data_IF_224770404641
#
_entry.id   IF_224770404641
#
_cell.length_a   1.000
_cell.length_b   1.000
_cell.length_c   1.000
_cell.angle_alpha   90.00
_cell.angle_beta   90.00
_cell.angle_gamma   90.00
#
_symmetry.space_group_name_H-M   'P 1'
#
loop_
_entity.id
_entity.type
_entity.pdbx_description
1 polymer ?
#
# COMPACT_ATOMS: atom_id res chain seq x y z
N UNK A 1 7.67 13.19 -12.02
CA UNK A 1 6.52 14.44 -11.40
C UNK A 1 6.81 14.26 -9.49
N UNK A 2 7.97 13.56 -9.11
CA UNK A 2 8.68 14.22 -8.01
C UNK A 2 10.03 13.84 -8.61
N UNK A 3 10.98 15.19 -8.11
CA UNK A 3 12.62 15.41 -9.12
C UNK A 3 13.50 14.54 -8.78
N UNK A 4 13.03 13.36 -8.16
CA UNK A 4 14.27 12.22 -7.85
C UNK A 4 14.56 11.27 -8.83
N UNK A 5 16.08 11.07 -9.13
CA UNK A 5 16.37 10.56 -9.89
C UNK A 5 17.39 9.12 -9.35
N UNK A 6 16.70 7.71 -9.93
CA UNK A 6 16.92 6.32 -9.34
C UNK A 6 18.61 6.16 -10.10
N UNK A 7 19.10 5.34 -9.19
CA UNK A 7 20.53 5.07 -9.79
C UNK A 7 20.44 3.33 -10.54
N UNK A 8 21.06 3.27 -10.82
CA UNK A 8 20.72 1.49 -11.54
C UNK A 8 21.02 0.72 -11.09
N UNK A 9 21.22 0.56 -9.61
CA UNK A 9 21.71 0.02 -8.48
C UNK A 9 20.00 -0.27 -8.03
N UNK A 10 18.88 0.52 -7.93
CA UNK A 10 17.86 0.71 -7.37
C UNK A 10 16.70 0.37 -8.19
N UNK A 11 16.63 0.50 -9.83
CA UNK A 11 16.49 -0.53 -11.02
C UNK A 11 16.79 -1.42 -10.84
N UNK A 12 18.22 -2.11 -10.46
CA UNK A 12 17.85 -3.81 -10.56
C UNK A 12 17.27 -3.93 -9.07
N UNK A 13 16.49 -3.51 -8.15
CA UNK A 13 16.03 -3.99 -7.12
C UNK A 13 14.68 -3.90 -7.09
N UNK A 14 14.58 -3.07 -7.66
CA UNK A 14 13.00 -3.43 -7.98
C UNK A 14 12.44 -4.51 -9.68
N UNK A 15 13.35 -4.71 -10.39
CA UNK A 15 13.42 -5.97 -11.20
C UNK A 15 13.36 -7.21 -10.33
N UNK A 16 14.71 -7.33 -9.30
CA UNK A 16 14.07 -8.27 -8.39
C UNK A 16 13.04 -8.47 -7.52
N UNK A 17 12.29 -7.05 -6.57
CA UNK A 17 11.13 -7.40 -6.11
C UNK A 17 10.33 -8.12 -7.32
N UNK A 18 9.82 -7.52 -8.45
CA UNK A 18 9.07 -7.80 -9.18
C UNK A 18 9.17 -9.17 -9.41
N UNK A 19 10.46 -10.17 -9.70
CA UNK A 19 10.45 -11.48 -9.72
C UNK A 19 10.02 -11.96 -8.56
N UNK A 20 10.52 -11.56 -7.54
CA UNK A 20 9.93 -12.34 -6.25
C UNK A 20 9.02 -11.96 -5.66
N UNK A 21 8.18 -10.98 -5.94
CA UNK A 21 6.77 -10.85 -5.80
C UNK A 21 5.95 -12.25 -7.13
N UNK A 22 6.38 -11.95 -8.72
CA UNK A 22 5.76 -12.75 -9.23
C UNK A 22 5.74 -14.57 -9.07
N UNK A 23 7.16 -15.21 -8.03
CA UNK A 23 7.17 -16.34 -7.83
C UNK A 23 6.32 -16.28 -6.26
N UNK A 24 6.04 -15.59 -5.85
CA UNK A 24 5.19 -16.38 -4.39
C UNK A 24 3.81 -16.09 -5.02
N UNK A 25 3.12 -15.24 -5.91
CA UNK A 25 2.17 -15.21 -6.56
C UNK A 25 2.03 -16.25 -7.69
N UNK A 26 2.59 -17.09 -8.08
CA UNK A 26 2.76 -18.39 -8.87
C UNK A 26 2.22 -19.36 -7.69
N UNK A 27 2.57 -19.61 -7.00
CA UNK A 27 2.49 -20.34 -6.31
C UNK A 27 1.10 -20.57 -5.54
N UNK A 28 0.87 -19.50 -4.81
CA UNK A 28 -0.76 -19.22 -4.69
C UNK A 28 -1.86 -19.29 -5.30
N UNK A 29 -1.23 -19.58 -6.96
CA UNK A 29 -2.17 -19.69 -7.81
C UNK A 29 -2.38 -21.46 -7.94
N UNK A 30 -1.42 -22.30 -7.92
CA UNK A 30 -1.13 -23.79 -7.77
C UNK A 30 -1.64 -24.25 -6.85
N UNK A 31 -1.72 -23.42 -5.07
CA UNK A 31 -2.22 -24.47 -4.35
C UNK A 31 -3.96 -24.32 -3.80
N UNK A 32 -4.98 -23.42 -4.58
CA UNK A 32 -6.04 -23.76 -5.29
C UNK A 32 -6.31 -24.68 -5.83
N UNK A 33 -6.78 -25.71 -5.31
CA UNK A 33 -7.31 -27.07 -6.03
C UNK A 33 -7.63 -26.82 -7.68
N UNK A 34 -7.54 -27.84 -8.34
CA UNK A 34 -8.19 -28.23 -9.57
C UNK A 34 -10.39 -28.47 -9.51
N UNK A 35 -10.78 -28.24 -8.55
CA UNK A 35 -12.09 -28.45 -8.40
C UNK A 35 -13.08 -27.47 -9.24
N UNK A 36 -13.44 -28.02 -10.38
CA UNK A 36 -14.64 -27.63 -10.71
C UNK A 36 -14.84 -26.21 -12.27
N UNK A 37 -14.41 -27.29 -13.24
CA UNK A 37 -14.61 -25.73 -14.48
C UNK A 37 -16.07 -25.81 -14.90
N UNK A 38 -16.32 -24.78 -14.31
CA UNK A 38 -17.60 -23.97 -15.12
C UNK A 38 -16.91 -23.19 -15.88
N UNK A 39 -16.80 -23.56 -17.35
CA UNK A 39 -16.62 -23.00 -18.74
C UNK A 39 -17.02 -21.44 -18.68
N UNK A 40 -16.93 -20.56 -18.09
CA UNK A 40 -17.26 -19.32 -18.12
C UNK A 40 -16.40 -18.51 -19.31
N UNK A 41 -16.64 -17.89 -20.45
CA UNK A 41 -15.67 -17.47 -21.25
C UNK A 41 -14.70 -16.47 -20.84
N UNK A 42 -13.59 -16.79 -20.60
CA UNK A 42 -12.29 -16.14 -19.74
C UNK A 42 -11.45 -15.64 -21.12
N UNK A 43 -11.74 -14.10 -21.23
CA UNK A 43 -11.29 -13.57 -22.72
C UNK A 43 -9.56 -12.94 -21.51
N UNK A 44 -8.88 -14.22 -22.08
CA UNK A 44 -7.55 -13.83 -21.56
C UNK A 44 -6.92 -12.09 -21.81
N UNK A 45 -7.47 -12.11 -23.05
CA UNK A 45 -6.65 -10.95 -23.75
C UNK A 45 -7.57 -9.55 -23.02
N UNK A 46 -8.94 -9.21 -22.32
CA UNK A 46 -9.35 -9.01 -22.43
C UNK A 46 -8.77 -8.55 -20.45
N UNK A 47 -8.76 -9.81 -19.82
CA UNK A 47 -8.44 -9.77 -18.99
C UNK A 47 -6.66 -9.21 -18.39
N UNK A 48 -5.79 -10.01 -19.75
CA UNK A 48 -4.75 -8.67 -19.57
C UNK A 48 -4.57 -7.54 -20.18
N UNK A 49 -5.41 -7.26 -21.38
CA UNK A 49 -5.93 -5.33 -20.67
C UNK A 49 -6.08 -4.42 -19.84
N UNK A 50 -7.16 -5.18 -18.86
CA UNK A 50 -7.63 -4.93 -17.90
C UNK A 50 -6.28 -4.65 -16.55
N UNK A 51 -5.29 -5.45 -16.76
CA UNK A 51 -4.28 -5.90 -15.62
C UNK A 51 -3.52 -4.91 -15.93
N UNK A 52 -2.93 -4.44 -17.16
CA UNK A 52 -2.44 -3.13 -17.50
C UNK A 52 -2.93 -1.78 -17.56
N UNK A 53 -3.78 -1.79 -18.05
CA UNK A 53 -4.14 -0.18 -17.62
C UNK A 53 -4.51 -0.42 -16.26
N UNK A 54 -5.05 -1.09 -15.39
CA UNK A 54 -5.24 -0.48 -13.65
C UNK A 54 -3.51 -0.48 -13.05
N UNK A 55 -2.60 -0.98 -13.78
CA UNK A 55 -1.12 -0.84 -13.18
C UNK A 55 -0.84 0.48 -13.37
N UNK A 56 -1.29 0.93 -14.55
CA UNK A 56 -0.56 2.28 -15.35
C UNK A 56 -1.54 3.47 -14.66
N UNK A 57 -2.91 3.17 -13.95
CA UNK A 57 -3.93 4.04 -13.28
C UNK A 57 -3.16 3.79 -11.95
N UNK A 58 -2.97 3.05 -11.17
CA UNK A 58 -2.29 2.54 -10.17
C UNK A 58 -1.17 3.46 -9.68
N UNK A 59 0.23 2.98 -10.45
CA UNK A 59 0.69 3.82 -10.37
C UNK A 59 0.92 5.35 -10.90
N UNK A 60 0.37 6.16 -11.72
CA UNK A 60 -0.15 6.90 -11.49
C UNK A 60 -1.22 7.92 -10.18
N UNK A 61 -1.95 7.42 -9.85
CA UNK A 61 -2.91 7.82 -8.89
C UNK A 61 -2.29 8.27 -7.61
N UNK A 62 -0.88 6.80 -7.51
CA UNK A 62 -0.30 7.13 -5.97
C UNK A 62 0.52 8.08 -5.93
N UNK A 63 1.44 8.16 -7.67
CA UNK A 63 2.26 9.58 -7.12
C UNK A 63 1.56 11.12 -7.44
N UNK A 64 0.11 11.09 -8.04
CA UNK A 64 -0.49 11.88 -7.96
C UNK A 64 -0.98 12.37 -6.62
N UNK A 65 -1.36 11.45 -5.65
CA UNK A 65 -2.11 11.31 -4.21
C UNK A 65 -0.61 12.05 -3.15
N UNK A 66 0.68 11.26 -3.55
CA UNK A 66 1.91 12.13 -2.90
C UNK A 66 2.03 13.58 -3.59
N UNK A 67 1.29 14.11 -4.52
CA UNK A 67 1.93 15.42 -4.93
C UNK A 67 0.41 16.12 -4.08
N UNK A 68 -0.58 15.73 -4.04
CA UNK A 68 -1.24 16.28 -3.14
C UNK A 68 -0.89 16.10 -1.96
N UNK A 69 -0.64 15.72 -1.43
CA UNK A 69 -0.35 15.54 0.02
C UNK A 69 0.64 16.25 0.13
N UNK A 70 1.84 16.39 -0.28
CA UNK A 70 3.09 16.96 -0.04
C UNK A 70 3.10 18.48 -0.82
N UNK A 71 2.18 18.95 -1.99
CA UNK A 71 2.24 20.22 -2.51
C UNK A 71 1.34 21.30 -1.76
N UNK A 72 0.88 20.98 -0.85
CA UNK A 72 -0.31 21.45 -0.15
C UNK A 72 -0.27 22.02 1.49
N UNK A 73 -0.42 23.02 1.88
CA UNK A 73 -0.50 23.42 2.61
C UNK A 73 -2.14 22.82 3.66
N UNK A 74 -2.63 22.28 2.97
CA UNK A 74 -4.15 21.55 3.87
C UNK A 74 -3.90 20.48 4.59
N UNK A 75 -4.68 20.20 5.70
CA UNK A 75 -4.38 18.79 6.12
C UNK A 75 -4.94 17.81 5.59
N UNK A 76 -4.16 16.95 6.11
CA UNK A 76 -3.99 15.14 5.20
C UNK A 76 -5.57 14.58 5.52
N UNK A 77 -6.27 15.05 6.65
CA UNK A 77 -7.43 14.90 6.87
C UNK A 77 -8.32 14.93 6.52
N UNK A 78 -8.12 16.44 6.06
CA UNK A 78 -9.06 17.08 5.13
C UNK A 78 -9.30 16.55 3.48
N UNK A 79 -7.82 16.03 2.82
CA UNK A 79 -7.65 15.42 1.63
C UNK A 79 -8.36 14.65 1.64
N UNK A 80 -8.25 13.51 3.03
CA UNK A 80 -8.92 12.15 2.53
C UNK A 80 -10.10 12.23 2.76
N UNK A 81 -11.13 13.04 3.81
CA UNK A 81 -12.49 13.60 3.54
C UNK A 81 -12.72 13.81 1.99
N UNK A 82 -12.01 14.91 1.50
CA UNK A 82 -12.32 15.32 0.13
C UNK A 82 -12.43 13.83 -0.84
N UNK A 83 -11.38 12.86 -0.77
CA UNK A 83 -11.18 12.05 -1.93
C UNK A 83 -12.09 10.52 -1.47
N UNK A 84 -12.37 10.77 -0.39
CA UNK A 84 -13.26 9.65 0.17
C UNK A 84 -14.68 9.63 -0.29
N UNK A 85 -14.99 11.13 0.05
CA UNK A 85 -16.30 11.93 -0.40
C UNK A 85 -16.96 11.75 -2.05
N UNK A 86 -15.75 11.60 -2.71
CA UNK A 86 -15.97 12.36 -4.39
C UNK A 86 -15.64 10.23 -4.37
N UNK A 87 -14.67 9.31 -3.95
CA UNK A 87 -14.47 7.72 -4.14
C UNK A 87 -15.95 7.18 -3.69
N UNK A 88 -16.61 7.36 -2.61
CA UNK A 88 -17.99 7.02 -2.35
C UNK A 88 -18.97 7.11 -3.59
N UNK A 89 -19.26 8.93 -4.00
CA UNK A 89 -20.03 9.22 -5.12
C UNK A 89 -19.68 7.90 -5.57
N UNK A 90 -18.51 8.14 -6.91
CA UNK A 90 -18.03 7.19 -8.35
C UNK A 90 -18.30 5.67 -7.66
N UNK A 91 -18.31 5.00 -6.30
CA UNK A 91 -18.57 4.31 -5.75
C UNK A 91 -20.12 3.37 -6.33
N UNK A 92 -21.13 4.50 -5.55
CA UNK A 92 -22.15 4.49 -5.76
C UNK A 92 -22.83 4.35 -7.30
N UNK A 93 -22.36 5.68 -8.05
CA UNK A 93 -22.53 5.24 -9.74
C UNK A 93 -22.35 4.08 -9.90
N UNK A 94 -21.02 3.39 -9.62
CA UNK A 94 -20.29 2.45 -10.06
C UNK A 94 -21.23 1.05 -9.86
N UNK A 95 -22.15 1.17 -7.96
CA UNK A 95 -23.07 0.27 -8.20
C UNK A 95 -24.02 0.22 -8.80
N UNK A 96 -25.03 1.34 -8.69
CA UNK A 96 -26.28 1.29 -9.72
C UNK A 96 -26.15 0.77 -11.45
N UNK A 97 -24.51 1.04 -11.73
CA UNK A 97 -24.19 0.76 -13.17
C UNK A 97 -24.43 -0.73 -13.37
N UNK A 98 -23.38 -1.22 -12.46
CA UNK A 98 -23.26 -2.88 -12.99
C UNK A 98 -24.44 -3.67 -12.27
N UNK A 99 -25.01 -3.40 -10.65
CA UNK A 99 -25.77 -4.06 -10.00
C UNK A 99 -27.08 -3.57 -9.37
N UNK A 100 -27.12 -2.21 -10.12
CA UNK A 100 -28.32 -1.68 -9.74
C UNK A 100 -29.68 -2.12 -9.59
N UNK A 101 -30.29 -3.62 -10.53
CA UNK A 101 -31.17 -4.35 -10.37
C UNK A 101 -30.98 -5.07 -9.43
N UNK A 102 -29.86 -5.74 -9.22
CA UNK A 102 -29.96 -7.00 -7.96
C UNK A 102 -30.51 -6.09 -6.68
N UNK A 103 -29.63 -5.04 -6.71
CA UNK A 103 -29.56 -4.11 -5.02
C UNK A 103 -31.38 -3.65 -4.91
N UNK A 104 -32.25 -3.33 -6.05
CA UNK A 104 -33.08 -2.96 -5.59
C UNK A 104 -34.62 -4.08 -5.72
N UNK A 105 -33.92 -5.47 -6.19
CA UNK A 105 -34.88 -6.23 -5.68
C UNK A 105 -34.22 -7.20 -4.79
N UNK A 106 -32.84 -7.25 -3.80
CA UNK A 106 -32.34 -7.71 -2.94
C UNK A 106 -31.95 -6.79 -1.71
N UNK A 107 -32.25 -5.42 -1.64
CA UNK A 107 -31.80 -4.86 -0.83
C UNK A 107 -30.06 -4.72 -0.92
N UNK A 108 -29.06 -3.44 -0.32
CA UNK A 108 -28.25 -3.00 -0.88
C UNK A 108 -27.26 -4.17 0.59
N UNK A 109 -28.45 -4.82 1.53
CA UNK A 109 -27.22 -4.92 2.76
C UNK A 109 -27.15 -6.34 3.12
N UNK A 110 -28.08 -7.26 1.74
CA UNK A 110 -28.36 -8.49 1.58
C UNK A 110 -27.05 -9.38 1.18
N UNK A 111 -26.90 -10.35 2.56
CA UNK A 111 -25.31 -10.92 2.19
C UNK A 111 -24.49 -10.63 3.31
N UNK A 112 -24.68 -9.68 4.32
CA UNK A 112 -23.79 -8.70 4.86
C UNK A 112 -23.43 -9.78 5.98
N UNK A 113 -22.16 -10.63 6.74
CA UNK A 113 -22.55 -11.41 7.35
C UNK A 113 -21.17 -10.50 8.67
N UNK A 114 -20.74 -10.79 9.82
CA UNK A 114 -19.93 -9.90 10.63
C UNK A 114 -18.05 -10.46 10.00
N UNK A 115 -17.92 -11.11 8.70
CA UNK A 115 -16.82 -11.39 8.13
C UNK A 115 -16.90 -10.23 7.50
N UNK A 116 -18.31 -9.88 6.61
CA UNK A 116 -18.11 -8.41 5.53
C UNK A 116 -17.78 -7.64 6.68
N UNK A 117 -18.21 -6.99 7.05
CA UNK A 117 -17.96 -5.94 8.50
C UNK A 117 -16.57 -5.91 8.48
N UNK A 118 -15.98 -6.90 9.11
CA UNK A 118 -14.76 -6.91 9.81
C UNK A 118 -13.93 -6.55 8.14
N UNK A 119 -13.99 -7.08 7.55
CA UNK A 119 -13.36 -6.97 5.88
C UNK A 119 -13.12 -5.31 5.45
N UNK A 120 -14.11 -4.43 5.61
CA UNK A 120 -14.94 -3.78 5.79
C UNK A 120 -14.03 -2.58 6.54
N UNK A 121 -13.88 -2.79 7.60
CA UNK A 121 -13.26 -1.83 8.78
C UNK A 121 -11.95 -2.05 8.72
N UNK A 122 -11.50 -3.57 8.30
CA UNK A 122 -9.53 -3.59 8.24
C UNK A 122 -9.36 -3.05 6.61
N UNK A 123 -10.26 -2.93 5.53
CA UNK A 123 -9.54 -2.18 4.30
C UNK A 123 -9.60 -0.74 4.17
N UNK A 124 -10.51 0.20 4.95
CA UNK A 124 -10.83 1.34 5.66
C UNK A 124 -9.94 1.41 6.10
N UNK A 125 -9.39 0.79 7.68
CA UNK A 125 -8.07 1.16 8.28
C UNK A 125 -7.13 1.35 7.79
N UNK A 126 -6.56 -0.15 6.84
CA UNK A 126 -5.59 0.07 6.10
C UNK A 126 -5.28 1.35 5.13
N UNK A 127 -6.13 1.52 4.07
CA UNK A 127 -6.35 2.93 3.39
C UNK A 127 -5.91 4.00 3.92
N UNK A 128 -6.44 4.40 5.65
CA UNK A 128 -6.07 5.34 6.31
C UNK A 128 -4.52 5.58 6.87
N UNK A 129 -4.09 4.15 7.10
CA UNK A 129 -2.97 3.86 7.05
C UNK A 129 -1.83 4.44 6.65
N UNK A 130 -2.44 3.49 4.95
CA UNK A 130 -1.49 3.68 4.46
C UNK A 130 -1.35 6.27 3.96
N UNK A 131 -1.90 6.05 4.11
CA UNK A 131 -1.83 7.63 4.32
C UNK A 131 -1.19 8.26 5.23
N UNK A 132 -1.54 7.84 6.47
CA UNK A 132 -0.65 8.41 7.42
C UNK A 132 0.90 8.04 7.35
N UNK A 133 1.04 6.77 6.46
CA UNK A 133 2.80 6.34 6.05
C UNK A 133 2.97 7.22 5.03
N UNK A 134 2.53 7.21 4.06
CA UNK A 134 2.91 8.27 2.93
C UNK A 134 3.33 9.59 3.68
N UNK A 135 2.81 10.26 4.74
CA UNK A 135 2.22 11.85 4.88
C UNK A 135 3.89 11.65 6.40
N UNK A 136 4.03 10.44 6.77
CA UNK A 136 4.86 10.54 7.93
C UNK A 136 6.33 9.73 7.84
N UNK A 137 6.06 8.99 7.06
CA UNK A 137 6.81 7.51 6.84
C UNK A 137 8.16 7.88 5.80
N UNK A 138 9.15 7.74 6.23
CA UNK A 138 10.40 7.89 4.91
C UNK A 138 9.96 6.71 4.05
N UNK A 139 10.71 6.42 2.72
CA UNK A 139 10.93 5.51 2.11
C UNK A 139 11.41 4.26 2.34
N UNK A 140 12.39 4.75 3.30
CA UNK A 140 13.03 3.71 4.22
C UNK A 140 12.45 2.99 5.22
N UNK A 141 11.58 3.33 5.85
CA UNK A 141 10.61 3.03 6.93
C UNK A 141 9.17 2.18 6.51
N UNK A 142 8.95 2.64 5.48
CA UNK A 142 8.02 1.97 4.38
C UNK A 142 8.52 0.71 4.25
N UNK A 143 9.97 0.12 3.62
CA UNK A 143 10.39 -0.81 3.67
C UNK A 143 10.60 -1.90 4.36
N UNK A 144 11.29 -1.36 5.67
CA UNK A 144 11.31 -2.05 6.70
C UNK A 144 9.59 -2.46 7.21
N UNK A 145 8.73 -1.89 7.17
CA UNK A 145 7.03 -2.47 7.71
C UNK A 145 6.61 -2.90 6.48
N UNK A 146 6.83 -3.17 5.07
CA UNK A 146 7.00 -4.07 4.23
C UNK A 146 7.62 -5.71 4.61
N UNK A 147 8.72 -5.57 4.74
CA UNK A 147 9.74 -6.44 5.23
C UNK A 147 9.09 -7.31 6.43
N UNK A 148 8.98 -6.55 7.38
CA UNK A 148 8.06 -6.78 8.55
C UNK A 148 6.92 -7.49 8.35
N UNK A 149 6.12 -7.02 7.54
CA UNK A 149 4.73 -7.45 7.09
C UNK A 149 4.92 -9.01 6.52
N UNK A 150 5.91 -9.23 5.92
CA UNK A 150 5.91 -10.43 5.02
C UNK A 150 6.27 -11.31 5.77
N UNK A 151 7.15 -10.99 6.57
CA UNK A 151 7.89 -12.65 7.53
C UNK A 151 6.95 -12.18 8.87
N UNK A 152 5.84 -11.52 9.17
CA UNK A 152 5.01 -11.56 9.99
C UNK A 152 3.86 -12.95 9.35
N UNK A 153 3.07 -12.29 7.97
CA UNK A 153 2.40 -12.92 6.96
C UNK A 153 2.77 -14.37 6.94
N UNK A 154 3.98 -14.58 6.94
CA UNK A 154 4.40 -16.15 6.61
C UNK A 154 4.33 -17.09 7.89
N UNK A 155 4.48 -16.20 9.25
CA UNK A 155 4.49 -17.22 10.64
C UNK A 155 2.97 -17.63 10.26
N UNK A 156 2.00 -16.09 10.74
CA UNK A 156 0.80 -16.26 10.88
C UNK A 156 -0.27 -17.43 9.88
N UNK A 157 0.30 -17.55 8.44
CA UNK A 157 0.06 -18.80 7.27
C UNK A 157 0.55 -19.84 7.59
N UNK A 158 1.64 -20.11 8.63
CA UNK A 158 2.35 -21.43 9.04
C UNK A 158 1.09 -21.78 9.92
N UNK A 159 0.76 -21.09 11.25
CA UNK A 159 -0.25 -21.13 12.42
C UNK A 159 -1.32 -21.17 11.99
N UNK A 160 -2.14 -20.61 11.45
CA UNK A 160 -3.46 -20.13 11.14
C UNK A 160 -3.92 -21.36 10.07
N UNK A 161 -3.13 -21.95 8.54
CA UNK A 161 -3.71 -22.32 7.46
C UNK A 161 -3.04 -23.93 7.55
N UNK A 162 -1.79 -24.04 8.15
CA UNK A 162 -1.41 -25.03 8.13
C UNK A 162 -0.91 -25.34 7.41
N UNK A 163 -0.30 -24.21 6.50
CA UNK A 163 -0.35 -24.01 5.03
C UNK A 163 1.42 -24.44 4.67
N UNK A 164 1.63 -25.85 4.14
CA UNK A 164 3.20 -25.87 3.80
C UNK A 164 3.52 -24.64 2.98
N UNK A 165 5.16 -24.80 3.65
CA UNK A 165 5.38 -23.12 2.75
C UNK A 165 6.25 -24.34 1.51
N UNK A 166 5.80 -24.33 0.41
CA UNK A 166 6.66 -24.51 -0.96
C UNK A 166 8.08 -23.95 -0.65
N UNK A 167 9.05 -24.45 -1.21
CA UNK A 167 10.37 -23.59 -1.60
C UNK A 167 10.40 -22.64 -2.75
N UNK A 168 9.14 -22.57 -3.58
CA UNK A 168 8.79 -21.12 -4.41
C UNK A 168 8.54 -20.19 -3.84
N UNK A 169 7.76 -20.25 -2.60
CA UNK A 169 7.46 -19.04 -1.45
C UNK A 169 8.43 -18.61 -0.99
N UNK A 170 9.38 -19.77 -0.35
CA UNK A 170 10.21 -18.83 0.18
C UNK A 170 11.75 -18.40 -0.39
N UNK A 171 11.81 -18.98 -1.82
CA UNK A 171 12.59 -18.51 -2.33
C UNK A 171 12.20 -17.14 -2.64
N UNK A 172 10.88 -17.30 -3.21
CA UNK A 172 10.30 -15.54 -3.57
C UNK A 172 10.56 -14.90 -2.97
N UNK A 173 9.66 -14.83 -1.17
CA UNK A 173 10.25 -14.44 0.07
C UNK A 173 11.28 -13.61 0.13
N UNK A 174 12.38 -14.45 -0.19
CA UNK A 174 13.85 -14.20 0.70
C UNK A 174 14.39 -13.05 -0.58
N UNK A 175 13.38 -13.91 -1.92
CA UNK A 175 14.52 -12.31 -3.03
C UNK A 175 13.52 -10.97 -2.95
N UNK A 176 12.41 -11.11 -2.44
CA UNK A 176 11.49 -9.74 -2.04
C UNK A 176 12.56 -9.23 -0.66
N UNK A 177 12.80 -9.97 0.26
CA UNK A 177 13.78 -9.11 1.36
C UNK A 177 14.70 -9.01 0.65
N UNK A 178 15.68 -9.38 0.00
CA UNK A 178 17.17 -8.58 -0.46
C UNK A 178 16.49 -7.70 -0.96
N UNK A 179 15.59 -7.52 -2.10
CA UNK A 179 15.15 -6.83 -3.04
C UNK A 179 15.65 -4.60 -2.14
N UNK A 180 14.22 -5.29 -1.25
CA UNK A 180 13.92 -4.32 -0.12
C UNK A 180 15.16 -3.96 0.80
N UNK A 181 16.21 -5.07 1.13
CA UNK A 181 17.14 -4.24 1.81
C UNK A 181 18.29 -3.34 0.90
N UNK A 182 18.51 -3.74 0.11
CA UNK A 182 19.20 -3.60 -1.29
C UNK A 182 18.69 -2.15 -1.64
N UNK A 183 17.48 -1.71 -1.62
CA UNK A 183 16.64 -0.41 -1.67
C UNK A 183 16.92 0.39 -1.00
N UNK A 184 16.90 0.24 0.53
CA UNK A 184 17.30 0.51 1.39
C UNK A 184 18.41 1.15 2.10
N UNK A 185 19.16 0.56 1.57
CA UNK A 185 20.76 0.34 1.77
C UNK A 185 21.20 1.57 0.73
N UNK A 186 20.93 1.41 -0.51
CA UNK A 186 20.89 2.56 -1.35
C UNK A 186 20.59 3.64 -1.36
N UNK A 187 19.70 4.09 -0.53
CA UNK A 187 18.74 5.50 -0.39
C UNK A 187 19.14 5.80 0.62
N UNK A 188 20.29 4.84 2.13
CA UNK A 188 21.07 5.99 3.07
C UNK A 188 22.21 6.65 2.66
N UNK A 189 23.33 5.96 1.50
CA UNK A 189 24.28 6.35 1.13
C UNK A 189 24.04 7.37 -0.31
N UNK A 190 22.70 7.66 -0.52
CA UNK A 190 22.56 8.76 -1.15
C UNK A 190 22.62 10.46 -0.66
N UNK A 191 21.61 9.94 0.43
CA UNK A 191 21.41 10.91 1.37
C UNK A 191 22.05 11.05 3.09
N UNK A 192 23.56 10.85 3.43
CA UNK A 192 23.71 10.77 4.68
C UNK A 192 23.02 11.97 5.51
N UNK A 193 22.66 12.85 4.44
CA UNK A 193 22.24 14.50 5.59
C UNK A 193 20.91 15.02 5.60
N UNK A 194 20.01 13.87 5.36
CA UNK A 194 18.71 14.26 5.68
C UNK A 194 17.93 14.01 6.73
N UNK A 195 18.52 13.29 7.55
CA UNK A 195 18.27 13.05 8.89
C UNK A 195 18.64 14.30 9.80
N UNK A 196 19.42 15.10 9.58
CA UNK A 196 19.80 16.26 10.55
C UNK A 196 18.85 17.30 10.15
N UNK A 197 18.52 18.09 8.97
CA UNK A 197 17.21 18.66 8.73
C UNK A 197 16.08 19.00 9.27
N UNK A 198 15.50 17.41 9.37
CA UNK A 198 14.06 17.30 9.55
C UNK A 198 14.16 17.61 11.41
N UNK A 199 15.03 17.65 11.99
CA UNK A 199 15.12 17.67 13.57
C UNK A 199 15.06 19.12 13.91
N UNK A 200 15.57 19.77 12.97
CA UNK A 200 15.87 21.66 12.87
C UNK A 200 14.93 21.66 12.71
N UNK A 201 13.59 21.23 11.73
CA UNK A 201 12.41 22.11 11.05
C UNK A 201 11.80 21.69 11.64
N UNK A 202 11.46 20.14 12.66
CA UNK A 202 10.17 20.11 13.57
C UNK A 202 10.19 20.81 14.66
N UNK A 203 11.60 21.57 15.41
CA UNK A 203 11.36 22.25 16.29
C UNK A 203 11.30 24.20 16.06
N UNK A 204 11.08 24.09 14.63
CA UNK A 204 10.59 25.74 14.42
C UNK A 204 9.40 25.77 14.04
N UNK A 205 7.94 24.79 14.28
CA UNK A 205 7.18 25.04 13.59
C UNK A 205 5.97 24.87 14.53
N UNK A 206 6.13 24.87 15.21
CA UNK A 206 4.94 24.73 16.65
C UNK A 206 4.74 26.55 17.24
N UNK A 207 4.63 26.98 17.32
CA UNK A 207 4.15 28.44 17.43
C UNK A 207 3.00 28.15 18.98
N UNK A 208 2.98 27.30 19.58
CA UNK A 208 2.42 26.82 21.03
C UNK A 208 2.61 26.64 22.16
N UNK A 209 4.14 26.08 21.98
CA UNK A 209 5.19 26.15 23.09
C UNK A 209 5.72 27.46 23.40
N UNK A 210 5.37 28.42 23.99
CA UNK A 210 6.72 29.11 24.56
C UNK A 210 6.72 28.92 26.24
N UNK A 211 8.08 28.99 25.84
CA UNK A 211 8.87 28.26 27.22
C UNK A 211 9.03 29.68 28.24
N UNK A 212 7.99 29.82 29.38
CA UNK A 212 8.16 31.12 29.77
C UNK A 212 9.66 31.15 30.52
N UNK A 213 10.42 31.94 30.24
CA UNK A 213 11.62 32.36 30.39
C UNK A 213 12.11 32.50 31.92
N UNK A 214 12.24 30.99 32.84
CA UNK A 214 12.57 31.10 34.12
C UNK A 214 13.81 31.73 34.09
N UNK A 215 14.24 32.83 34.57
CA UNK A 215 15.26 33.53 35.03
C UNK A 215 15.78 33.35 36.19
N UNK A 216 16.55 32.78 35.99
CA UNK A 216 17.64 32.08 37.28
C UNK A 216 19.00 33.09 37.10
N UNK A 217 19.34 34.22 37.97
CA UNK A 217 19.82 35.09 38.20
C UNK A 217 19.91 35.86 39.74
N UNK A 218 19.74 34.92 40.65
CA UNK A 218 20.59 35.47 41.89
C UNK A 218 21.16 34.09 42.40
#
# INVERSE_FOLDING_TARGET
MLNRRLSALQWIALVILMCGVALVQLQSSTSKGSDGEESKHQNALVGMIAVITSCLMSGFAGVYFEKILKGSPQSVWLRNVQLGFLGTIIGLITLFVKDGKEVSESGFFKGYDWAVWLAIMLSSAGGLLVAVVVKYADNILKGFATSAAIILSCIISIYFFNFQLSIQFVGGATLVMISVYMYGRFLYILFPHHSVLYGSILYHSDPLDSPAVVNINT
#
